data_IF_523362494797
#
_entry.id   IF_523362494797
#
_cell.length_a   1.000
_cell.length_b   1.000
_cell.length_c   1.000
_cell.angle_alpha   90.00
_cell.angle_beta   90.00
_cell.angle_gamma   90.00
#
_symmetry.space_group_name_H-M   'P 1'
#
loop_
_entity.id
_entity.type
_entity.pdbx_description
1 polymer ?
#
# COMPACT_ATOMS: atom_id res chain seq x y z
N UNK A 1 -12.09 -5.73 -7.75
CA UNK A 1 -13.11 -4.95 -7.40
C UNK A 1 -13.25 -3.72 -8.18
N UNK A 2 -13.78 -3.11 -7.96
CA UNK A 2 -13.60 -1.34 -7.97
C UNK A 2 -13.94 -0.62 -6.55
N UNK A 3 -13.46 0.49 -6.30
CA UNK A 3 -13.63 1.12 -5.48
C UNK A 3 -13.65 2.09 -5.82
N UNK A 4 -15.06 2.62 -5.63
CA UNK A 4 -15.54 4.07 -6.49
C UNK A 4 -15.36 3.95 -7.79
N UNK A 5 -14.29 4.40 -9.12
CA UNK A 5 -13.96 4.68 -9.89
C UNK A 5 -12.92 3.51 -10.70
N UNK A 6 -12.24 3.18 -9.97
CA UNK A 6 -10.94 2.55 -10.45
C UNK A 6 -10.75 1.00 -9.87
N UNK A 7 -10.22 0.35 -10.12
CA UNK A 7 -9.64 -0.70 -9.66
C UNK A 7 -9.12 -0.76 -7.88
N UNK A 8 -9.55 -1.82 -7.16
CA UNK A 8 -9.30 -1.57 -5.82
C UNK A 8 -7.57 -1.02 -5.67
N UNK A 9 -6.89 -2.55 -6.59
CA UNK A 9 -5.49 -2.63 -6.93
C UNK A 9 -4.86 -1.16 -7.51
N UNK A 10 -5.05 -0.74 -8.01
CA UNK A 10 -4.61 0.75 -8.11
C UNK A 10 -4.13 1.73 -7.04
N UNK A 11 -4.81 1.57 -5.55
CA UNK A 11 -4.96 2.59 -4.97
C UNK A 11 -3.36 2.00 -4.17
N UNK A 12 -3.33 0.56 -3.69
CA UNK A 12 -2.18 -0.06 -2.75
C UNK A 12 -1.10 -0.04 -4.06
N UNK A 13 -0.95 0.03 -5.40
CA UNK A 13 -0.04 0.12 -6.25
C UNK A 13 0.86 1.59 -6.01
N UNK A 14 -0.30 2.55 -6.36
CA UNK A 14 0.05 3.96 -6.55
C UNK A 14 0.66 4.40 -5.06
N UNK A 15 0.27 3.97 -3.83
CA UNK A 15 1.22 3.82 -2.60
C UNK A 15 2.67 3.43 -2.81
N UNK A 16 2.65 2.14 -3.39
CA UNK A 16 3.94 1.84 -3.71
C UNK A 16 4.87 2.88 -4.64
N UNK A 17 4.37 2.93 -5.80
CA UNK A 17 4.40 4.40 -6.59
C UNK A 17 5.08 5.84 -6.12
N UNK A 18 4.64 6.43 -4.99
CA UNK A 18 4.73 7.45 -4.77
C UNK A 18 5.93 7.32 -3.41
N UNK A 19 6.42 6.00 -3.03
CA UNK A 19 7.68 5.43 -2.96
C UNK A 19 9.17 5.67 -3.41
N UNK A 20 8.41 5.89 -4.85
CA UNK A 20 9.47 6.05 -5.47
C UNK A 20 10.03 4.33 -6.22
N UNK A 21 9.08 3.47 -5.57
CA UNK A 21 9.29 1.98 -6.03
C UNK A 21 8.62 1.63 -7.62
N UNK A 22 9.82 1.05 -8.61
CA UNK A 22 9.30 0.79 -9.62
C UNK A 22 8.94 -0.86 -10.08
N UNK A 23 9.69 -1.60 -9.35
CA UNK A 23 9.87 -2.68 -9.60
C UNK A 23 9.07 -3.51 -8.18
N UNK A 24 7.87 -3.62 -8.74
CA UNK A 24 6.69 -4.64 -7.91
C UNK A 24 6.46 -5.99 -8.63
N UNK A 25 6.13 -7.06 -7.36
CA UNK A 25 5.85 -8.22 -7.66
C UNK A 25 4.39 -7.94 -7.12
N UNK A 26 3.05 -8.48 -8.02
CA UNK A 26 1.82 -8.92 -7.56
C UNK A 26 1.66 -10.12 -7.24
N UNK A 27 1.40 -10.45 -5.76
CA UNK A 27 1.41 -11.85 -5.22
C UNK A 27 -0.04 -12.36 -5.41
N UNK A 28 -0.91 -12.82 -6.06
CA UNK A 28 -2.21 -13.40 -5.95
C UNK A 28 -2.64 -14.97 -5.97
N UNK A 29 -3.93 -15.11 -5.76
CA UNK A 29 -4.02 -17.07 -5.95
C UNK A 29 -4.47 -16.69 -7.60
N UNK A 30 -4.45 -17.99 -7.92
CA UNK A 30 -4.49 -18.58 -9.06
C UNK A 30 -5.68 -18.51 -9.93
N UNK A 31 -6.75 -17.75 -9.19
CA UNK A 31 -7.68 -17.54 -9.97
C UNK A 31 -7.80 -15.85 -10.46
N UNK A 32 -7.08 -15.07 -9.73
CA UNK A 32 -7.21 -13.51 -9.98
C UNK A 32 -6.18 -13.22 -10.74
N UNK A 33 -5.20 -13.98 -10.34
CA UNK A 33 -3.22 -13.46 -11.16
C UNK A 33 -3.55 -12.98 -12.54
N UNK A 34 -4.23 -14.02 -13.55
CA UNK A 34 -4.63 -13.29 -14.80
C UNK A 34 -5.68 -12.21 -15.52
N UNK A 35 -6.33 -11.95 -14.40
CA UNK A 35 -6.92 -11.17 -14.18
C UNK A 35 -6.54 -9.40 -13.92
N UNK A 36 -5.26 -9.79 -12.93
CA UNK A 36 -4.36 -8.70 -13.01
C UNK A 36 -3.35 -8.68 -14.09
N UNK A 37 -2.77 -9.72 -14.63
CA UNK A 37 -1.96 -9.33 -15.81
C UNK A 37 -3.16 -8.87 -16.73
N UNK A 38 -3.90 -9.16 -16.96
CA UNK A 38 -4.60 -8.14 -18.41
C UNK A 38 -5.04 -6.60 -17.78
N UNK A 39 -5.73 -7.09 -16.47
CA UNK A 39 -6.10 -5.40 -16.29
C UNK A 39 -4.32 -4.43 -16.27
N UNK A 40 -2.83 -4.75 -15.93
CA UNK A 40 -2.13 -3.71 -15.37
C UNK A 40 -1.25 -3.90 -16.36
N UNK A 41 -0.97 -5.07 -16.88
CA UNK A 41 0.41 -5.37 -18.12
C UNK A 41 1.55 -5.78 -17.60
N UNK A 42 2.46 -5.24 -18.22
CA UNK A 42 3.61 -5.56 -17.52
C UNK A 42 4.40 -3.70 -16.98
N UNK A 43 3.26 -3.31 -16.76
CA UNK A 43 3.79 -1.94 -16.07
C UNK A 43 4.49 -0.73 -17.07
N UNK A 44 5.00 -1.05 -18.21
CA UNK A 44 5.72 -0.32 -19.07
C UNK A 44 5.12 1.02 -19.51
N UNK A 45 3.75 0.86 -19.09
CA UNK A 45 2.68 2.08 -19.31
C UNK A 45 2.67 3.57 -18.29
N UNK A 46 3.22 2.96 -17.28
CA UNK A 46 3.58 3.96 -16.07
C UNK A 46 4.99 3.73 -15.68
N UNK A 47 6.18 3.49 -16.72
CA UNK A 47 7.69 3.12 -16.39
C UNK A 47 7.67 2.46 -15.28
N UNK A 48 7.13 1.32 -15.06
CA UNK A 48 7.13 0.75 -13.99
C UNK A 48 7.67 -0.93 -14.46
N UNK A 49 7.92 -1.55 -13.65
CA UNK A 49 8.17 -3.19 -14.02
C UNK A 49 6.98 -3.28 -13.18
N UNK A 50 6.29 -4.83 -13.76
CA UNK A 50 5.24 -5.64 -12.74
C UNK A 50 5.88 -7.06 -13.52
N UNK A 51 5.79 -7.65 -12.32
CA UNK A 51 6.20 -9.02 -12.00
C UNK A 51 4.71 -9.74 -11.25
N UNK A 52 4.44 -11.16 -11.42
CA UNK A 52 3.60 -11.88 -10.96
C UNK A 52 3.53 -12.76 -10.43
N UNK A 53 3.10 -13.54 -9.66
CA UNK A 53 3.58 -14.88 -8.84
C UNK A 53 2.27 -15.30 -8.16
N UNK A 54 2.14 -17.02 -8.23
CA UNK A 54 0.77 -17.22 -8.07
C UNK A 54 1.38 -17.68 -6.10
N UNK A 55 0.27 -17.59 -5.38
CA UNK A 55 0.50 -17.84 -3.59
C UNK A 55 -0.87 -19.30 -4.21
N UNK A 56 -0.36 -20.42 -3.63
CA UNK A 56 -1.07 -21.37 -4.20
C UNK A 56 -2.55 -21.76 -3.65
N UNK A 57 -1.89 -21.32 -1.91
CA UNK A 57 -2.70 -21.47 -0.84
C UNK A 57 -3.05 -20.23 -0.21
N UNK A 58 -3.87 -19.35 0.54
CA UNK A 58 -3.86 -18.44 1.70
C UNK A 58 -3.52 -19.02 2.77
N UNK A 59 -2.22 -18.94 3.06
CA UNK A 59 -1.33 -19.75 4.01
C UNK A 59 -0.87 -18.13 4.62
N UNK A 60 -1.32 -16.85 5.02
CA UNK A 60 -1.10 -15.71 5.64
C UNK A 60 0.40 -14.77 5.15
N UNK A 61 -0.12 -13.51 5.08
CA UNK A 61 0.77 -12.34 4.35
C UNK A 61 2.41 -12.75 4.18
N UNK A 62 2.66 -13.13 5.87
CA UNK A 62 4.48 -13.17 5.38
C UNK A 62 4.47 -13.96 4.40
N UNK A 63 4.04 -15.64 4.08
CA UNK A 63 4.12 -15.85 3.04
C UNK A 63 5.00 -15.77 1.48
N UNK A 64 3.79 -14.54 1.62
CA UNK A 64 3.78 -14.13 0.12
C UNK A 64 5.54 -13.65 0.10
N UNK A 65 6.54 -13.38 0.72
CA UNK A 65 7.80 -12.96 1.52
C UNK A 65 8.64 -14.82 0.72
N UNK A 66 8.23 -15.89 1.43
CA UNK A 66 9.08 -16.47 0.56
C UNK A 66 8.57 -16.85 -0.89
N UNK A 67 7.32 -16.62 -0.96
CA UNK A 67 7.26 -16.29 -2.89
C UNK A 67 8.03 -15.62 -3.45
N UNK A 68 8.32 -14.55 -2.94
CA UNK A 68 9.11 -13.32 -3.42
C UNK A 68 10.64 -13.42 -3.30
N UNK A 69 10.93 -14.64 -2.86
CA UNK A 69 12.76 -14.43 -2.32
C UNK A 69 13.24 -14.40 -3.62
N UNK A 70 13.29 -15.03 -5.00
CA UNK A 70 14.07 -14.24 -6.16
C UNK A 70 13.83 -13.02 -6.78
N UNK A 71 12.74 -12.47 -6.42
CA UNK A 71 12.41 -11.22 -6.91
C UNK A 71 13.12 -10.17 -5.59
N UNK A 72 12.97 -10.53 -4.81
CA UNK A 72 13.72 -9.94 -3.69
C UNK A 72 15.25 -9.47 -3.57
N UNK A 73 15.92 -11.01 -3.61
CA UNK A 73 17.12 -11.19 -4.09
C UNK A 73 17.82 -10.72 -2.64
N UNK A 74 19.13 -9.69 -2.65
CA UNK A 74 19.29 -8.75 -1.49
C UNK A 74 19.00 -7.51 -1.25
N UNK A 75 17.42 -7.01 -1.77
CA UNK A 75 17.11 -5.57 -2.12
C UNK A 75 16.36 -5.68 -0.58
N UNK A 76 16.21 -4.40 -0.24
CA UNK A 76 15.06 -4.18 1.22
C UNK A 76 13.43 -4.42 0.17
N UNK A 77 12.42 -4.23 1.19
CA UNK A 77 10.96 -4.99 0.64
C UNK A 77 9.76 -3.60 0.87
N UNK A 78 9.10 -3.20 -0.09
CA UNK A 78 7.72 -2.55 0.96
C UNK A 78 6.81 -3.58 0.49
N UNK A 79 6.06 -3.60 1.35
CA UNK A 79 4.64 -5.30 1.02
C UNK A 79 3.48 -3.90 1.26
N UNK A 80 2.65 -4.24 0.17
CA UNK A 80 1.33 -2.84 0.44
C UNK A 80 0.28 -4.26 0.09
N UNK A 81 -0.59 -4.19 0.93
CA UNK A 81 -2.45 -5.05 1.02
C UNK A 81 -2.77 -4.59 0.07
N UNK A 82 -3.21 -5.39 -0.89
CA UNK A 82 -4.07 -5.26 -1.93
C UNK A 82 -5.39 -4.35 -1.40
N UNK A 83 -6.12 -4.38 -0.24
CA UNK A 83 -7.16 -4.04 0.00
C UNK A 83 -7.21 -2.80 0.94
N UNK A 84 -5.64 -2.62 0.90
CA UNK A 84 -5.53 -1.24 1.77
C UNK A 84 -5.17 0.34 1.13
N UNK A 85 -6.00 1.53 1.49
CA UNK A 85 -6.40 2.56 1.09
C UNK A 85 -5.75 3.17 1.58
N UNK A 86 -4.45 4.15 1.22
CA UNK A 86 -3.79 5.82 1.74
C UNK A 86 -4.36 6.67 0.83
N UNK A 87 -4.39 7.49 1.99
CA UNK A 87 -4.76 9.14 1.78
C UNK A 87 -4.43 10.08 2.82
N UNK A 88 -3.56 11.28 2.49
CA UNK A 88 -3.59 12.11 3.33
C UNK A 88 -1.95 12.99 2.74
N UNK A 89 -2.29 14.44 3.65
CA UNK A 89 -1.33 15.38 2.95
C UNK A 89 0.11 14.81 3.27
N UNK A 90 0.45 14.62 4.29
CA UNK A 90 1.94 13.85 4.97
C UNK A 90 2.18 12.15 4.69
N UNK A 91 1.33 11.73 3.26
CA UNK A 91 1.83 10.50 3.57
C UNK A 91 2.80 9.98 2.81
N UNK A 92 3.36 10.83 1.44
CA UNK A 92 4.35 10.94 0.77
C UNK A 92 5.51 11.19 2.07
N UNK A 93 5.49 12.29 2.62
CA UNK A 93 6.64 12.46 3.61
C UNK A 93 6.89 10.77 4.75
N UNK A 94 5.50 10.08 4.89
CA UNK A 94 5.78 9.56 5.91
C UNK A 94 6.26 7.72 5.35
N UNK A 95 6.21 7.76 3.98
CA UNK A 95 6.75 6.94 3.36
C UNK A 95 8.00 7.00 3.14
N UNK A 96 8.47 8.24 2.72
CA UNK A 96 9.91 8.23 2.25
C UNK A 96 10.55 8.38 3.66
N UNK A 97 10.56 8.73 4.68
CA UNK A 97 10.84 8.59 6.02
C UNK A 97 11.30 6.78 5.91
N UNK A 98 10.22 6.27 5.66
CA UNK A 98 10.14 4.54 5.83
C UNK A 98 10.94 3.88 5.02
N UNK A 99 11.02 4.12 3.91
CA UNK A 99 12.11 3.94 2.55
C UNK A 99 13.86 4.11 3.07
N UNK A 100 14.16 4.92 3.54
CA UNK A 100 15.26 5.48 3.76
C UNK A 100 15.84 4.92 4.80
N UNK A 101 15.03 3.89 6.01
CA UNK A 101 15.79 3.03 7.11
C UNK A 101 16.34 1.88 6.21
N UNK A 102 17.93 2.01 5.83
CA UNK A 102 18.71 0.22 5.68
C UNK A 102 18.52 -0.92 6.95
N UNK A 103 18.11 -0.48 7.70
CA UNK A 103 18.00 -1.94 8.76
C UNK A 103 16.53 -1.89 9.69
N UNK A 104 16.49 -3.04 9.60
CA UNK A 104 15.28 -3.27 10.40
C UNK A 104 13.85 -3.55 9.72
N UNK A 105 13.14 -2.98 10.39
CA UNK A 105 11.39 -3.01 9.54
C UNK A 105 11.16 -1.67 10.22
N UNK A 106 9.78 -1.41 9.20
CA UNK A 106 8.74 0.02 9.86
C UNK A 106 7.71 -0.64 9.05
N UNK A 107 6.48 -0.18 10.02
CA UNK A 107 5.15 -0.36 10.07
C UNK A 107 4.62 0.43 10.17
N UNK A 108 3.26 1.09 10.10
CA UNK A 108 2.73 2.28 10.24
C UNK A 108 1.62 1.62 11.00
N UNK A 109 1.12 2.50 11.86
CA UNK A 109 0.14 2.54 12.83
C UNK A 109 -0.89 3.64 13.00
N UNK A 110 -2.17 3.17 13.22
CA UNK A 110 -3.20 3.98 13.03
C UNK A 110 -4.56 3.80 14.11
N UNK A 111 -4.86 4.76 14.78
CA UNK A 111 -5.98 4.64 15.98
C UNK A 111 -7.49 4.07 15.07
N UNK A 112 -8.32 3.02 15.23
CA UNK A 112 -9.05 2.66 15.26
C UNK A 112 -10.32 2.56 15.72
N UNK A 113 -11.41 2.44 15.91
CA UNK A 113 -12.58 2.28 16.52
C UNK A 113 -12.94 0.58 17.07
N UNK A 114 -12.61 -0.26 15.68
CA UNK A 114 -12.74 -1.60 16.23
C UNK A 114 -11.38 -2.25 15.76
N UNK A 115 -10.28 -2.41 17.08
CA UNK A 115 -9.50 -2.46 17.05
C UNK A 115 -9.34 -4.24 16.75
N UNK A 116 -10.17 -5.17 17.34
CA UNK A 116 -10.07 -6.57 17.58
C UNK A 116 -10.24 -6.99 16.22
N UNK A 117 -10.35 -6.72 15.21
CA UNK A 117 -10.43 -6.77 13.88
C UNK A 117 -8.88 -7.23 13.10
N UNK A 118 -7.70 -5.86 14.23
CA UNK A 118 -6.60 -6.27 13.47
C UNK A 118 -5.39 -6.62 14.79
N UNK A 119 -4.38 -6.39 13.91
CA UNK A 119 -3.00 -6.35 14.60
C UNK A 119 -2.79 -4.95 15.36
N UNK A 120 -2.88 -5.27 16.82
CA UNK A 120 -2.40 -3.52 17.47
C UNK A 120 -1.27 -3.96 18.41
N UNK A 121 -0.87 -2.35 18.33
CA UNK A 121 0.30 -2.62 19.43
C UNK A 121 -0.28 -2.46 20.58
N UNK A 122 0.96 -3.02 21.73
CA UNK A 122 0.79 -3.04 22.74
C UNK A 122 1.85 -2.02 23.77
N UNK A 123 1.51 -1.49 24.53
CA UNK A 123 2.05 -0.42 24.97
C UNK A 123 2.39 -1.29 26.51
N UNK A 124 3.76 -0.63 27.65
CA UNK A 124 3.69 -0.41 28.49
C UNK A 124 3.24 0.67 29.41
N UNK A 125 3.52 0.72 30.37
CA UNK A 125 3.28 2.17 31.22
C UNK A 125 4.11 3.24 31.19
N UNK A 126 5.64 3.09 30.75
CA UNK A 126 6.00 4.28 30.06
C UNK A 126 5.86 5.01 28.69
N UNK A 127 4.75 4.09 28.03
CA UNK A 127 4.14 4.60 26.28
C UNK A 127 5.32 3.40 25.24
N UNK A 128 5.89 2.67 25.85
CA UNK A 128 7.02 1.96 24.99
C UNK A 128 6.42 0.54 24.19
N UNK A 129 6.48 0.17 23.26
CA UNK A 129 5.69 -0.74 22.61
C UNK A 129 6.22 -1.68 23.00
N UNK A 130 5.76 -2.71 23.45
CA UNK A 130 6.38 -3.99 23.83
C UNK A 130 5.63 -5.16 23.58
N UNK A 131 4.83 -5.15 22.30
CA UNK A 131 3.88 -6.07 21.75
C UNK A 131 3.02 -6.15 20.89
N UNK A 132 2.77 -7.15 19.68
CA UNK A 132 1.71 -6.32 18.91
C UNK A 132 0.50 -7.66 19.21
N UNK A 133 -0.51 -7.20 19.54
CA UNK A 133 -1.63 -8.28 19.50
C UNK A 133 -2.45 -8.36 18.31
N UNK A 134 -2.45 -9.82 17.75
CA UNK A 134 -3.24 -10.37 16.85
C UNK A 134 -4.77 -10.67 17.17
N UNK A 135 -5.61 -10.03 16.36
CA UNK A 135 -6.83 -9.98 16.65
C UNK A 135 -7.66 -10.23 18.07
N UNK A 136 -7.17 -9.77 18.97
CA UNK A 136 -7.68 -10.10 20.17
C UNK A 136 -9.09 -9.78 20.54
N UNK A 137 -9.67 -10.27 21.73
CA UNK A 137 -11.07 -10.04 21.32
C UNK A 137 -11.39 -8.75 22.21
N UNK A 138 -10.58 -9.08 23.42
CA UNK A 138 -9.84 -7.44 24.42
C UNK A 138 -8.75 -6.90 24.05
N UNK A 139 -7.86 -5.86 23.05
CA UNK A 139 -7.55 -5.59 22.36
C UNK A 139 -6.74 -4.26 23.43
N UNK A 140 -5.43 -4.33 23.90
CA UNK A 140 -4.61 -3.81 25.07
C UNK A 140 -4.64 -2.27 24.55
N UNK A 141 -4.87 -1.89 23.23
CA UNK A 141 -5.12 -0.44 22.28
C UNK A 141 -5.63 -0.45 21.58
N UNK A 142 -6.18 0.99 21.08
CA UNK A 142 -6.78 1.04 19.71
C UNK A 142 -5.93 1.42 18.67
N UNK A 143 -4.50 0.76 18.80
CA UNK A 143 -3.03 1.44 17.31
C UNK A 143 -3.21 0.34 16.84
N UNK A 144 -4.00 -0.11 15.67
CA UNK A 144 -3.46 -0.77 14.61
C UNK A 144 -2.53 -0.69 13.87
N UNK A 145 -2.17 -2.03 13.47
CA UNK A 145 -0.84 -1.84 12.61
C UNK A 145 -1.50 -2.24 10.91
N UNK A 146 -1.35 -1.29 10.13
CA UNK A 146 -2.03 -1.51 8.89
C UNK A 146 -1.56 -2.06 7.77
N UNK A 147 -1.88 -2.19 6.75
CA UNK A 147 -1.37 -3.46 5.62
C UNK A 147 -0.18 -3.02 4.72
N UNK A 148 0.49 -1.92 5.32
CA UNK A 148 1.83 -1.33 4.75
C UNK A 148 3.34 -1.58 5.67
N UNK A 149 4.29 -2.21 5.32
CA UNK A 149 5.05 -2.79 5.98
C UNK A 149 6.82 -2.50 4.93
N UNK A 150 7.91 -2.16 5.37
CA UNK A 150 9.11 -2.13 4.86
C UNK A 150 10.02 -2.53 5.77
N UNK A 151 10.63 -3.53 5.00
CA UNK A 151 11.90 -4.70 5.18
C UNK A 151 13.14 -4.70 5.32
N UNK A 152 14.20 -4.79 5.69
CA UNK A 152 15.40 -4.77 4.89
C UNK A 152 15.43 -6.42 5.04
N UNK A 153 16.52 -6.42 4.04
CA UNK A 153 16.92 -8.06 3.17
C UNK A 153 16.69 -9.14 4.51
N UNK A 154 17.08 -9.06 5.33
CA UNK A 154 17.30 -9.87 6.64
C UNK A 154 15.56 -10.56 6.79
N UNK A 155 14.40 -9.95 5.96
CA UNK A 155 13.20 -10.38 5.76
C UNK A 155 12.81 -11.75 5.81
N UNK A 156 13.68 -12.62 4.56
CA UNK A 156 13.57 -13.58 3.98
C UNK A 156 13.67 -14.85 5.03
N UNK A 157 14.76 -14.88 5.67
CA UNK A 157 15.34 -15.58 6.82
C UNK A 157 14.70 -15.46 8.03
N UNK A 158 14.21 -14.57 8.66
CA UNK A 158 12.99 -14.27 9.63
C UNK A 158 12.07 -14.78 9.47
N UNK A 159 11.36 -14.82 8.32
CA UNK A 159 10.06 -15.72 7.73
C UNK A 159 10.45 -17.10 7.71
N UNK A 160 11.07 -17.49 7.32
CA UNK A 160 11.84 -19.11 7.10
C UNK A 160 11.48 -19.83 8.82
N UNK A 161 11.95 -18.95 9.82
CA UNK A 161 11.71 -18.96 10.75
C UNK A 161 10.27 -19.29 11.65
N UNK A 162 9.31 -18.91 10.99
CA UNK A 162 8.11 -18.49 11.54
C UNK A 162 7.73 -19.55 11.16
N UNK A 163 6.95 -20.08 12.33
CA UNK A 163 5.92 -21.30 12.56
C UNK A 163 4.13 -20.70 12.14
N UNK A 164 3.71 -21.65 11.80
CA UNK A 164 1.70 -21.90 11.60
C UNK A 164 1.21 -21.16 12.37
N UNK A 165 0.53 -20.26 12.51
CA UNK A 165 -0.49 -19.68 13.82
C UNK A 165 -1.79 -20.76 14.16
N UNK A 166 -2.51 -20.74 14.90
CA UNK A 166 -3.65 -21.72 15.07
C UNK A 166 -4.48 -21.62 13.92
N UNK A 167 -4.63 -20.55 13.03
CA UNK A 167 -5.44 -20.12 12.10
C UNK A 167 -4.35 -20.58 10.60
N UNK A 168 -3.32 -21.21 11.00
CA UNK A 168 -3.03 -21.84 9.79
C UNK A 168 -1.91 -21.18 8.77
N UNK A 169 -1.39 -20.19 9.32
CA UNK A 169 -0.89 -18.82 8.78
C UNK A 169 0.21 -18.32 8.80
N UNK A 170 0.96 -18.19 8.33
CA UNK A 170 2.46 -17.59 8.79
C UNK A 170 2.14 -16.16 8.78
N UNK A 171 1.86 -15.77 9.92
CA UNK A 171 1.18 -14.32 10.44
C UNK A 171 2.41 -12.92 10.27
N UNK A 172 1.50 -11.73 9.71
CA UNK A 172 2.36 -10.78 9.36
C UNK A 172 3.21 -10.31 10.48
N UNK A 173 1.81 -9.95 11.62
CA UNK A 173 2.50 -9.75 13.28
C UNK A 173 3.93 -10.89 13.97
N UNK A 174 3.65 -11.74 13.78
CA UNK A 174 4.57 -12.56 14.53
C UNK A 174 5.81 -12.21 13.65
N UNK A 175 5.63 -11.90 12.18
CA UNK A 175 7.47 -11.69 11.70
C UNK A 175 7.60 -10.39 12.37
N UNK A 176 6.35 -9.54 12.31
CA UNK A 176 7.05 -8.01 13.15
C UNK A 176 7.20 -7.92 14.74
N UNK A 177 6.57 -8.90 15.31
CA UNK A 177 7.30 -9.30 16.84
C UNK A 177 8.84 -9.96 16.69
N UNK A 178 9.10 -10.27 15.88
CA UNK A 178 10.71 -11.16 15.50
C UNK A 178 11.27 -9.88 15.31
N UNK A 179 10.91 -8.71 14.74
CA UNK A 179 11.66 -7.68 14.62
C UNK A 179 11.67 -6.74 15.75
N UNK A 180 10.56 -6.52 16.43
CA UNK A 180 10.17 -5.81 18.07
C UNK A 180 11.55 -6.61 19.14
N UNK A 181 11.54 -7.93 19.19
CA UNK A 181 12.38 -8.57 20.23
C UNK A 181 13.98 -8.35 19.46
N UNK A 182 14.06 -8.42 18.42
CA UNK A 182 15.47 -7.85 18.24
C UNK A 182 15.62 -5.83 17.87
N UNK A 183 14.58 -5.35 18.82
CA UNK A 183 15.58 -3.66 18.84
C UNK A 183 15.10 -2.94 17.51
N UNK A 184 14.47 -3.92 16.42
CA UNK A 184 14.91 -3.33 15.07
C UNK A 184 13.40 -2.76 14.15
N UNK A 185 12.27 -3.03 15.38
CA UNK A 185 10.97 -2.50 14.52
C UNK A 185 10.80 -0.88 14.51
N UNK A 186 10.57 -0.55 14.02
CA UNK A 186 10.33 1.25 13.70
C UNK A 186 8.68 1.09 13.84
N UNK A 187 8.35 2.48 14.15
CA UNK A 187 6.61 2.21 14.37
C UNK A 187 6.59 3.49 14.03
N UNK A 188 5.66 4.46 12.80
CA UNK A 188 5.19 5.39 12.27
C UNK A 188 3.56 5.70 12.86
N UNK A 189 3.72 6.28 13.57
CA UNK A 189 2.19 6.77 13.97
C UNK A 189 1.33 7.65 12.99
N UNK A 190 0.55 7.53 12.10
CA UNK A 190 -0.31 7.95 11.43
C UNK A 190 -1.50 8.94 12.07
N UNK A 191 -1.06 10.61 11.72
CA UNK A 191 -1.89 11.04 12.38
C UNK A 191 -3.30 11.30 12.23
N UNK A 192 -4.08 12.62 12.19
CA UNK A 192 -5.66 12.27 11.95
C UNK A 192 -5.56 13.29 10.59
N UNK A 193 -4.68 13.59 9.88
CA UNK A 193 -4.45 13.92 8.26
C UNK A 193 -4.37 12.86 7.30
N UNK A 194 -4.09 11.97 8.14
CA UNK A 194 -4.25 10.50 7.12
C UNK A 194 -5.50 9.84 7.39
N UNK A 195 -5.69 9.17 5.86
CA UNK A 195 -7.08 8.18 5.87
C UNK A 195 -6.39 6.82 5.62
N UNK A 196 -6.13 5.80 6.49
CA UNK A 196 -6.19 4.86 6.11
C UNK A 196 -7.87 4.15 5.94
N UNK A 197 -8.10 2.86 4.67
CA UNK A 197 -9.19 2.90 4.88
C UNK A 197 -8.51 0.71 4.81
N UNK A 198 -9.34 -0.19 4.84
CA UNK A 198 -8.91 -1.68 4.80
C UNK A 198 -10.66 -1.96 4.73
N UNK A 199 -10.78 -2.55 2.98
CA UNK A 199 -11.39 -2.85 2.26
C UNK A 199 -11.91 -4.02 2.51
N UNK A 200 -11.27 -4.93 3.57
CA UNK A 200 -11.72 -6.41 3.68
C UNK A 200 -13.12 -6.80 3.76
N UNK A 201 -14.33 -5.92 4.62
CA UNK A 201 -15.75 -5.95 4.21
C UNK A 201 -16.31 -5.31 3.00
N UNK A 202 -17.97 -5.68 3.00
CA UNK A 202 -18.95 -4.81 1.97
C UNK A 202 -19.20 -3.60 2.38
N UNK A 203 -19.42 -3.31 3.65
CA UNK A 203 -19.64 -2.57 4.18
C UNK A 203 -18.03 -1.29 4.17
N UNK A 204 -17.27 -1.67 4.89
CA UNK A 204 -15.72 -0.78 4.64
C UNK A 204 -15.14 -0.43 3.35
N UNK A 205 -15.72 -1.57 2.15
CA UNK A 205 -15.96 -1.21 0.54
C UNK A 205 -16.51 -0.43 0.32
N UNK A 206 -17.54 -0.10 0.80
CA UNK A 206 -18.74 1.07 0.62
C UNK A 206 -18.53 2.36 1.25
N UNK A 207 -17.91 2.44 2.28
CA UNK A 207 -17.51 3.62 2.66
C UNK A 207 -16.31 4.35 2.17
N UNK A 208 -15.51 3.53 1.94
CA UNK A 208 -13.81 3.60 1.43
C UNK A 208 -14.32 4.29 -0.07
N UNK A 209 -15.47 3.53 -1.08
CA UNK A 209 -16.06 3.99 -1.93
C UNK A 209 -16.25 5.57 -2.17
N UNK A 210 -16.84 5.34 -0.68
CA UNK A 210 -17.77 7.23 -0.97
C UNK A 210 -17.02 8.31 -0.25
N UNK A 211 -15.95 7.92 0.69
CA UNK A 211 -14.69 8.03 1.32
C UNK A 211 -14.20 9.20 -0.19
N UNK A 212 -13.17 8.43 -0.87
CA UNK A 212 -12.90 8.60 -2.29
C UNK A 212 -13.72 9.78 -3.06
N UNK A 213 -15.11 8.92 -3.36
CA UNK A 213 -15.80 9.83 -3.86
C UNK A 213 -15.88 11.24 -3.36
N UNK A 214 -16.14 11.51 -2.54
CA UNK A 214 -16.43 12.87 -1.64
C UNK A 214 -15.32 13.59 -1.96
N UNK A 215 -13.89 12.96 -1.92
CA UNK A 215 -12.86 14.04 -2.18
C UNK A 215 -12.35 14.63 -2.97
N UNK A 216 -12.97 13.54 -3.97
CA UNK A 216 -12.28 13.60 -5.86
C UNK A 216 -13.49 14.59 -6.12
N UNK A 217 -15.04 14.59 -5.52
CA UNK A 217 -15.44 15.68 -6.46
C UNK A 217 -15.27 16.91 -6.09
N UNK A 218 -14.92 17.25 -4.42
CA UNK A 218 -14.49 18.33 -4.08
C UNK A 218 -13.24 18.73 -4.42
N UNK A 219 -12.50 17.77 -4.51
CA UNK A 219 -10.66 18.32 -4.76
C UNK A 219 -10.70 18.71 -6.43
N UNK A 220 -11.08 17.67 -6.92
CA UNK A 220 -11.27 17.73 -8.40
C UNK A 220 -9.67 16.93 -8.90
N UNK A 221 -9.24 16.43 -8.20
CA UNK A 221 -8.28 15.68 -7.70
C UNK A 221 -8.23 13.99 -7.84
N UNK A 222 -7.80 12.99 -8.12
CA UNK A 222 -7.82 11.49 -8.36
C UNK A 222 -6.95 11.16 -6.83
N UNK A 223 -7.63 10.27 -6.10
CA UNK A 223 -6.85 9.48 -5.24
C UNK A 223 -6.79 8.04 -5.97
N UNK A 224 -5.62 7.13 -6.02
CA UNK A 224 -5.08 6.37 -6.63
C UNK A 224 -5.10 6.53 -7.90
N UNK A 225 -4.05 6.94 -9.17
CA UNK A 225 -4.08 7.62 -10.07
C UNK A 225 -2.68 6.83 -10.28
N UNK A 226 -2.38 5.68 -11.26
CA UNK A 226 -1.11 5.32 -11.26
C UNK A 226 -0.39 6.20 -12.16
N UNK A 227 -1.58 6.53 -12.92
CA UNK A 227 -0.74 7.73 -14.34
C UNK A 227 -0.19 8.82 -14.15
N UNK A 228 -1.03 9.64 -13.27
CA UNK A 228 -0.51 10.36 -12.53
C UNK A 228 0.54 10.56 -11.54
N UNK A 229 0.69 9.83 -10.84
CA UNK A 229 1.81 9.53 -10.10
C UNK A 229 2.89 9.44 -11.41
N UNK A 230 3.26 8.51 -11.94
CA UNK A 230 4.16 7.88 -13.22
C UNK A 230 4.78 9.49 -13.74
N UNK A 231 3.61 9.74 -14.01
CA UNK A 231 3.49 11.73 -14.65
C UNK A 231 4.48 12.40 -14.05
N UNK A 232 3.79 12.45 -12.85
CA UNK A 232 4.54 14.00 -11.33
C UNK A 232 6.23 12.99 -11.29
N UNK A 233 6.58 11.67 -10.80
CA UNK A 233 7.49 11.56 -11.00
C UNK A 233 8.35 11.25 -12.27
N UNK A 234 8.21 12.00 -13.00
CA UNK A 234 8.95 11.83 -14.53
C UNK A 234 8.72 10.62 -15.57
N UNK A 235 8.51 9.51 -14.48
CA UNK A 235 8.25 7.91 -15.19
C UNK A 235 7.92 7.87 -16.66
N UNK A 236 6.78 9.29 -17.23
CA UNK A 236 6.23 8.55 -18.52
C UNK A 236 6.31 10.44 -18.51
N UNK A 237 6.21 10.77 -19.91
CA UNK A 237 6.07 12.56 -20.36
C UNK A 237 5.14 12.64 -20.99
N UNK A 238 4.93 14.20 -20.73
CA UNK A 238 3.01 14.44 -21.40
C UNK A 238 2.71 13.76 -22.63
N UNK A 239 3.56 13.31 -23.49
CA UNK A 239 2.77 12.73 -24.50
C UNK A 239 2.60 11.17 -24.57
N UNK A 240 2.85 10.45 -23.47
CA UNK A 240 2.98 9.09 -23.00
C UNK A 240 1.28 9.46 -21.88
N UNK A 241 1.27 10.33 -21.54
CA UNK A 241 0.11 10.90 -20.82
C UNK A 241 -1.29 11.27 -21.30
N UNK A 242 -1.31 11.62 -22.73
CA UNK A 242 -2.08 12.04 -23.20
C UNK A 242 -2.85 10.82 -23.79
N UNK A 243 -1.51 9.56 -24.65
CA UNK A 243 -1.93 8.69 -25.36
C UNK A 243 -3.04 7.78 -24.08
N UNK A 244 -2.28 7.59 -22.71
CA UNK A 244 -3.05 7.20 -22.20
C UNK A 244 -4.80 7.19 -21.62
N UNK A 245 -4.60 8.75 -21.98
CA UNK A 245 -5.74 9.19 -21.58
C UNK A 245 -6.53 9.47 -22.73
N UNK A 246 -6.29 9.55 -23.59
CA UNK A 246 -6.90 9.13 -25.17
C UNK A 246 -7.33 7.74 -24.97
N UNK A 247 -7.29 6.55 -24.48
CA UNK A 247 -7.62 5.27 -24.85
C UNK A 247 -8.88 5.48 -23.08
N UNK A 248 -8.74 6.46 -22.52
CA UNK A 248 -9.85 6.53 -21.39
C UNK A 248 -11.11 7.49 -21.55
N UNK A 249 -10.93 8.25 -23.18
CA UNK A 249 -11.12 9.88 -22.95
C UNK A 249 -13.09 9.48 -22.88
N UNK A 250 -14.00 8.60 -23.00
CA UNK A 250 -14.88 8.37 -22.79
C UNK A 250 -15.44 8.21 -21.28
N UNK A 251 -14.87 7.98 -21.00
CA UNK A 251 -14.64 8.09 -18.98
C UNK A 251 -14.10 9.52 -18.62
N UNK A 252 -14.78 9.62 -16.99
CA UNK A 252 -14.60 11.10 -16.32
C UNK A 252 -12.77 10.82 -16.18
N UNK A 253 -12.72 9.79 -16.07
CA UNK A 253 -10.75 9.23 -15.68
C UNK A 253 -10.02 9.86 -16.88
N UNK A 254 -10.29 9.78 -18.33
CA UNK A 254 -9.62 10.32 -19.38
C UNK A 254 -9.26 11.50 -19.25
N UNK A 255 -10.41 12.38 -19.21
CA UNK A 255 -10.94 13.68 -19.09
C UNK A 255 -9.79 14.70 -17.67
N UNK A 256 -9.75 13.67 -16.96
CA UNK A 256 -8.54 14.01 -15.80
C UNK A 256 -7.82 14.70 -16.43
N UNK A 257 -7.31 13.21 -16.31
CA UNK A 257 -5.67 12.93 -16.96
C UNK A 257 -5.13 14.09 -18.29
N UNK A 258 -6.04 14.06 -19.28
CA UNK A 258 -5.84 15.51 -19.94
C UNK A 258 -5.82 16.71 -19.33
N UNK A 259 -6.18 17.06 -18.42
CA UNK A 259 -6.56 18.24 -17.67
C UNK A 259 -5.65 18.87 -16.41
N UNK A 260 -4.92 17.39 -16.13
CA UNK A 260 -3.56 17.33 -15.59
C UNK A 260 -2.67 18.59 -16.40
N UNK A 261 -2.21 18.14 -18.03
CA UNK A 261 -1.28 18.52 -18.68
C UNK A 261 -1.58 19.78 -19.03
N UNK A 262 -3.00 20.68 -18.81
CA UNK A 262 -3.74 21.83 -19.08
C UNK A 262 -3.29 22.83 -18.09
N UNK A 263 -3.37 22.24 -16.30
CA UNK A 263 -2.51 22.81 -15.24
C UNK A 263 -1.22 22.80 -15.58
N UNK A 264 -0.48 21.95 -15.43
CA UNK A 264 0.93 22.79 -16.15
C UNK A 264 0.96 23.53 -16.71
N UNK A 265 0.69 23.53 -18.12
CA UNK A 265 0.92 24.77 -18.88
C UNK A 265 0.45 26.16 -18.22
N UNK A 266 -0.44 26.19 -17.41
CA UNK A 266 -1.11 27.53 -17.22
C UNK A 266 -0.22 27.51 -15.76
N UNK A 267 0.60 27.37 -15.66
CA UNK A 267 1.35 27.50 -14.24
C UNK A 267 0.70 27.33 -12.59
N UNK A 268 -0.45 26.93 -13.13
CA UNK A 268 -0.89 26.67 -11.44
C UNK A 268 -0.29 25.76 -11.08
N UNK A 269 -0.48 26.32 -9.25
CA UNK A 269 0.31 25.70 -8.22
C UNK A 269 -0.14 24.42 -7.87
N UNK A 270 -0.11 23.17 -8.80
CA UNK A 270 0.15 22.03 -7.75
C UNK A 270 1.75 21.21 -7.94
N UNK A 271 2.25 22.09 -6.67
CA UNK A 271 3.64 21.46 -6.15
C UNK A 271 3.96 19.61 -6.53
N UNK A 272 5.05 19.64 -6.51
CA UNK A 272 5.06 17.88 -6.21
C UNK A 272 4.72 16.93 -4.63
N UNK A 273 4.35 18.32 -3.96
CA UNK A 273 4.45 17.60 -2.59
C UNK A 273 2.30 17.86 -2.29
N UNK A 274 1.36 18.45 -3.65
CA UNK A 274 0.54 17.86 -3.46
C UNK A 274 -0.68 16.92 -4.08
N UNK A 275 0.38 15.70 -4.19
CA UNK A 275 0.18 14.39 -4.71
C UNK A 275 -0.39 13.43 -3.39
#
# INVERSE_FOLDING_TARGET
>A
MPVYDKPMIYYSLTTLMLCGIKDILIVSDSYNIDTYQKLLGDGRNWGINLSFAIQPNPEGVAQSVLIAEKFIDDSNIAIALGDNIFHGNDLISLLRSADSSDQGSTVFAYPVSDPENYGVLKFDKHGSIVDIEEKQEKPSSQYAVTGLYFYDNSVIERVKELSFSSRGELEITDLNRKYLNDQLLNVVMMGRGVAWLDTGSIEALQEAAQYIRTLEHRQGLKVGCPEEVAWRQGWINDEQLEKLASNLIKSGYGKYLLRLLEFQEKGSFFNQSDI
#
